data_IF_492751876146
#
_entry.id   IF_492751876146
#
_cell.length_a   1.000
_cell.length_b   1.000
_cell.length_c   1.000
_cell.angle_alpha   90.00
_cell.angle_beta   90.00
_cell.angle_gamma   90.00
#
_symmetry.space_group_name_H-M   'P 1'
#
loop_
_entity.id
_entity.type
_entity.pdbx_description
1 polymer ?
#
# COMPACT_ATOMS: atom_id res chain seq x y z
N UNK A 1 -19.33 4.84 3.40
CA UNK A 1 -18.51 4.27 4.23
C UNK A 1 -17.94 3.13 3.07
N UNK A 2 -17.14 2.99 2.59
CA UNK A 2 -16.48 1.96 1.95
C UNK A 2 -15.95 0.58 3.07
N UNK A 3 -16.46 -0.59 3.32
CA UNK A 3 -16.25 -1.61 3.75
C UNK A 3 -14.67 -2.08 3.55
N UNK A 4 -13.65 -1.50 3.72
CA UNK A 4 -12.53 -2.06 3.58
C UNK A 4 -12.20 -3.44 4.10
N UNK A 5 -12.14 -4.44 3.21
CA UNK A 5 -11.76 -5.39 3.34
C UNK A 5 -10.50 -5.61 4.27
N UNK A 6 -10.57 -6.84 5.18
CA UNK A 6 -9.96 -6.89 6.22
C UNK A 6 -7.99 -7.11 6.04
N UNK A 7 -7.91 -7.52 4.45
CA UNK A 7 -6.72 -7.68 3.68
C UNK A 7 -6.22 -6.19 3.42
N UNK A 8 -6.83 -5.35 2.96
CA UNK A 8 -6.63 -3.40 2.81
C UNK A 8 -5.99 -3.24 4.12
N UNK A 9 -6.68 -3.46 5.44
CA UNK A 9 -6.10 -2.61 6.69
C UNK A 9 -5.05 -3.22 7.26
N UNK A 10 -4.48 -4.50 6.67
CA UNK A 10 -3.80 -5.96 7.15
C UNK A 10 -2.25 -4.94 5.97
N UNK A 11 -2.16 -4.79 4.98
CA UNK A 11 -1.78 -4.59 3.86
C UNK A 11 -1.19 -2.66 4.27
N UNK A 12 -2.56 -1.73 4.45
CA UNK A 12 -1.82 -0.71 4.97
C UNK A 12 -0.96 -0.57 6.13
N UNK A 13 -1.29 -1.10 7.31
CA UNK A 13 -0.24 -1.36 8.34
C UNK A 13 0.49 -1.94 8.46
N UNK A 14 0.87 -2.84 7.29
CA UNK A 14 2.24 -3.36 7.01
C UNK A 14 3.23 -2.21 6.47
N UNK A 15 2.60 -1.45 5.18
CA UNK A 15 2.95 -0.46 4.80
C UNK A 15 3.69 1.01 5.74
N UNK A 16 2.66 0.67 6.61
CA UNK A 16 2.74 1.82 7.92
C UNK A 16 3.98 2.15 8.38
N UNK A 17 3.74 0.27 8.84
CA UNK A 17 5.13 0.49 9.68
C UNK A 17 6.42 -0.08 8.53
N UNK A 18 6.65 0.09 7.45
CA UNK A 18 7.85 -0.51 6.72
C UNK A 18 7.17 -0.12 5.64
N UNK A 19 7.94 1.41 5.45
CA UNK A 19 7.31 2.75 4.07
C UNK A 19 7.74 2.29 2.58
N UNK A 20 8.91 0.96 2.89
CA UNK A 20 9.23 0.94 1.93
C UNK A 20 9.05 -0.79 1.54
N UNK A 21 8.51 -1.34 1.27
CA UNK A 21 8.50 -3.23 1.38
C UNK A 21 8.34 -3.75 0.04
N UNK A 22 8.93 -4.83 -0.20
CA UNK A 22 8.79 -5.78 -1.80
C UNK A 22 7.63 -6.52 -1.27
N UNK A 23 6.85 -6.56 -2.26
CA UNK A 23 5.96 -8.04 -2.59
C UNK A 23 6.40 -9.42 -1.75
N UNK A 24 7.44 -10.04 -1.87
CA UNK A 24 7.41 -11.09 -1.35
C UNK A 24 7.77 -10.86 -0.06
N UNK A 25 8.63 -9.98 0.74
CA UNK A 25 8.52 -9.43 2.13
C UNK A 25 7.08 -9.74 2.72
N UNK A 26 6.25 -8.93 2.16
CA UNK A 26 4.71 -8.22 2.68
C UNK A 26 4.03 -9.66 2.57
N UNK A 27 4.12 -10.72 1.41
CA UNK A 27 3.91 -11.97 1.43
C UNK A 27 3.91 -12.93 2.39
N UNK A 28 5.38 -12.75 3.08
CA UNK A 28 6.07 -13.63 4.34
C UNK A 28 5.47 -13.09 5.90
N UNK A 29 5.51 -11.18 5.72
CA UNK A 29 4.68 -10.94 7.04
C UNK A 29 3.38 -11.19 7.12
N UNK A 30 2.67 -11.71 6.29
CA UNK A 30 1.28 -11.99 6.10
C UNK A 30 0.79 -13.21 5.34
N UNK A 31 1.46 -14.16 6.42
CA UNK A 31 1.14 -15.79 6.54
C UNK A 31 -0.10 -16.53 5.99
N UNK A 32 -1.04 -15.72 6.45
CA UNK A 32 -2.26 -15.83 6.88
C UNK A 32 -3.22 -15.48 5.29
N UNK A 33 -2.37 -14.73 4.55
CA UNK A 33 -3.18 -14.63 3.28
C UNK A 33 -2.62 -15.20 1.98
N UNK A 34 -3.25 -15.42 0.85
CA UNK A 34 -2.73 -16.05 0.22
C UNK A 34 -1.63 -15.16 -1.13
N UNK A 35 -1.03 -15.19 -1.83
CA UNK A 35 -0.46 -13.90 -2.48
C UNK A 35 -1.47 -13.69 -3.80
N UNK A 36 -2.47 -14.15 -4.01
CA UNK A 36 -3.24 -13.80 -5.14
C UNK A 36 -4.14 -13.31 -4.60
N UNK A 37 -4.62 -13.25 -3.27
CA UNK A 37 -5.31 -12.00 -2.51
C UNK A 37 -4.52 -11.10 -2.46
N UNK A 38 -3.54 -10.97 -1.72
CA UNK A 38 -2.74 -10.08 -1.46
C UNK A 38 -2.34 -9.14 -2.75
N UNK A 39 -2.09 -9.96 -4.50
CA UNK A 39 -1.31 -8.83 -5.40
C UNK A 39 -2.81 -8.61 -6.04
N UNK A 40 -4.25 -9.41 -5.96
CA UNK A 40 -5.39 -8.86 -6.06
C UNK A 40 -5.80 -7.10 -5.42
N UNK A 41 -5.40 -7.06 -4.29
CA UNK A 41 -5.75 -6.10 -3.11
C UNK A 41 -4.87 -5.02 -3.66
N UNK A 42 -3.06 -5.47 -3.55
CA UNK A 42 -2.07 -4.27 -3.97
C UNK A 42 -2.47 -3.46 -5.19
N UNK A 43 -3.19 -4.70 -6.53
CA UNK A 43 -3.75 -3.95 -7.84
C UNK A 43 -4.61 -2.91 -8.28
N UNK A 44 -5.59 -3.41 -6.88
CA UNK A 44 -6.80 -2.92 -6.44
C UNK A 44 -6.70 -0.97 -5.94
N UNK A 45 -5.76 -1.43 -4.84
CA UNK A 45 -4.88 0.33 -4.31
C UNK A 45 -4.38 0.63 -4.54
N UNK A 46 -3.60 0.00 -5.74
CA UNK A 46 -2.75 1.06 -6.66
C UNK A 46 -3.52 1.70 -7.28
N UNK A 47 -4.83 1.10 -8.12
CA UNK A 47 -5.51 1.67 -9.15
C UNK A 47 -6.34 2.88 -8.53
N UNK A 48 -6.94 3.20 -7.24
CA UNK A 48 -7.06 3.38 -6.14
C UNK A 48 -6.29 4.51 -6.05
N UNK A 49 -4.95 4.71 -6.15
CA UNK A 49 -3.76 5.44 -5.79
C UNK A 49 -3.52 5.75 -4.36
N UNK A 50 -3.61 4.77 -3.87
CA UNK A 50 -3.51 4.50 -2.36
C UNK A 50 -2.31 3.75 -2.19
N UNK A 51 -1.92 2.85 -2.45
CA UNK A 51 -0.14 2.74 -3.05
C UNK A 51 0.72 2.70 -4.34
N UNK A 52 1.54 2.67 -4.30
CA UNK A 52 2.01 2.89 -5.35
C UNK A 52 3.09 1.55 -5.82
N UNK A 53 3.08 0.92 -6.48
CA UNK A 53 3.78 -0.21 -6.71
C UNK A 53 4.89 0.13 -7.77
N UNK A 54 6.15 0.20 -7.40
CA UNK A 54 7.22 0.58 -8.50
C UNK A 54 8.42 -0.61 -9.01
N UNK A 55 8.40 -1.51 -9.81
CA UNK A 55 9.66 -1.94 -10.34
C UNK A 55 10.83 -1.91 -10.09
N UNK A 56 11.48 -2.24 -8.95
CA UNK A 56 13.03 -2.22 -9.26
C UNK A 56 14.01 -2.85 -9.27
N UNK A 57 15.46 -2.15 -9.28
CA UNK A 57 16.15 -2.44 -10.39
C UNK A 57 16.65 -4.15 -9.70
N UNK A 58 16.29 -4.25 -8.29
CA UNK A 58 16.47 -5.65 -8.31
C UNK A 58 15.31 -6.84 -8.75
N UNK A 59 14.99 -6.66 -10.06
CA UNK A 59 13.37 -7.46 -10.49
C UNK A 59 12.11 -7.79 -9.11
N UNK A 60 12.53 -6.33 -8.20
CA UNK A 60 11.50 -7.17 -6.69
C UNK A 60 10.48 -5.83 -7.23
N UNK A 61 9.36 -5.75 -7.05
CA UNK A 61 8.05 -4.95 -6.88
C UNK A 61 8.13 -4.45 -5.76
N UNK A 62 8.74 -3.54 -5.10
CA UNK A 62 8.61 -2.54 -4.46
C UNK A 62 7.09 -1.51 -4.14
N UNK A 63 6.87 -1.54 -2.92
CA UNK A 63 5.28 -1.67 -2.54
C UNK A 63 5.65 0.11 -1.72
N UNK A 64 4.68 1.13 -1.76
CA UNK A 64 5.06 2.24 -0.77
C UNK A 64 3.78 3.04 -0.50
N UNK A 65 3.45 3.18 0.48
CA UNK A 65 2.71 4.39 0.74
C UNK A 65 3.09 5.65 -0.43
N UNK A 66 1.95 6.31 -0.55
CA UNK A 66 2.00 8.04 -1.54
C UNK A 66 1.90 8.41 -0.66
N UNK A 67 3.53 9.12 -0.44
CA UNK A 67 2.77 10.63 0.77
C UNK A 67 1.81 10.99 0.62
N UNK A 68 0.60 10.92 1.84
CA UNK A 68 -0.11 11.35 1.41
C UNK A 68 -0.41 12.73 1.80
N UNK A 69 0.26 13.61 0.42
CA UNK A 69 -0.55 15.10 0.59
C UNK A 69 -1.59 15.48 1.23
N UNK A 70 -1.44 15.34 2.72
CA UNK A 70 -2.14 16.20 3.67
C UNK A 70 -2.55 17.35 2.78
N UNK A 71 -4.14 16.93 2.40
CA UNK A 71 -4.91 18.29 1.99
C UNK A 71 -5.33 18.98 3.22
N UNK A 72 -4.46 19.35 4.07
CA UNK A 72 -4.66 20.64 5.25
C UNK A 72 -4.28 21.77 4.21
N UNK A 73 -4.99 22.15 3.46
CA UNK A 73 -4.80 24.03 2.75
C UNK A 73 -6.00 24.00 4.02
N UNK A 74 -5.34 25.10 4.72
CA UNK A 74 -5.89 26.57 5.08
C UNK A 74 -5.00 27.25 4.17
N UNK A 75 -5.85 27.90 3.42
CA UNK A 75 -5.17 29.11 2.79
C UNK A 75 -4.90 30.31 4.02
N UNK A 76 -3.64 30.38 3.91
CA UNK A 76 -3.75 31.51 4.64
C UNK A 76 -4.25 33.20 3.55
N UNK A 77 -5.65 33.87 3.72
CA UNK A 77 -5.81 34.75 2.94
C UNK A 77 -5.00 36.06 3.80
N UNK A 78 -3.73 36.51 3.21
CA UNK A 78 -3.28 37.88 3.32
C UNK A 78 -2.77 38.69 2.36
#
# INVERSE_FOLDING_TARGET
MASRTPITDRILDELQRMPVCDLDTLTKNLPDLSWSQIFLEIDRLSREGVILVTFGLERRYMLRLPEYKTKSAPRPAH
#
